data_IF_855044376715
#
_entry.id   IF_855044376715
#
_cell.length_a   1.000
_cell.length_b   1.000
_cell.length_c   1.000
_cell.angle_alpha   90.00
_cell.angle_beta   90.00
_cell.angle_gamma   90.00
#
_symmetry.space_group_name_H-M   'P 1'
#
loop_
_entity.id
_entity.type
_entity.pdbx_description
1 polymer ?
#
# COMPACT_ATOMS: atom_id res chain seq x y z
N UNK A 1 8.63 21.91 17.07
CA UNK A 1 7.68 20.94 17.40
C UNK A 1 7.11 20.02 15.98
N UNK A 2 7.12 18.99 16.14
CA UNK A 2 6.89 17.91 14.69
C UNK A 2 5.49 18.67 14.00
N UNK A 3 5.35 18.88 12.57
CA UNK A 3 4.41 19.30 12.66
C UNK A 3 3.91 17.95 11.49
N UNK A 4 2.48 17.37 12.43
CA UNK A 4 2.02 16.14 12.16
C UNK A 4 1.41 16.41 10.74
N UNK A 5 0.32 17.19 10.45
CA UNK A 5 -0.10 17.64 9.33
C UNK A 5 0.80 17.76 7.88
N UNK A 6 2.01 18.15 8.10
CA UNK A 6 2.73 18.05 6.67
C UNK A 6 3.22 16.42 6.89
N UNK A 7 3.40 15.13 7.69
CA UNK A 7 3.81 14.10 7.38
C UNK A 7 2.85 13.35 7.32
N UNK A 8 1.32 13.92 7.20
CA UNK A 8 0.60 13.32 6.72
C UNK A 8 -0.11 13.72 5.49
N UNK A 9 0.76 14.72 5.15
CA UNK A 9 0.23 15.06 3.47
C UNK A 9 1.44 14.63 2.75
N UNK A 10 2.68 14.27 2.87
CA UNK A 10 3.44 13.59 2.68
C UNK A 10 3.94 12.38 2.43
N UNK A 11 2.93 11.32 3.56
CA UNK A 11 2.66 9.80 3.01
C UNK A 11 1.64 10.29 1.97
N UNK A 12 0.81 11.03 1.91
CA UNK A 12 -0.56 11.03 1.19
C UNK A 12 -0.42 11.29 -0.49
N UNK A 13 0.57 12.03 -0.50
CA UNK A 13 1.47 12.24 -1.65
C UNK A 13 1.81 11.93 -2.51
N UNK A 14 2.81 10.69 -1.27
CA UNK A 14 3.62 9.36 -1.95
C UNK A 14 3.13 8.14 -1.96
N UNK A 15 1.80 8.24 -1.60
CA UNK A 15 1.15 6.84 -1.93
C UNK A 15 0.21 7.18 -3.39
N UNK A 16 0.02 8.58 -3.89
CA UNK A 16 -0.62 8.66 -4.64
C UNK A 16 0.46 8.46 -5.82
N UNK A 17 1.08 8.89 -5.51
CA UNK A 17 2.29 8.63 -7.15
C UNK A 17 2.87 7.64 -7.09
N UNK A 18 3.34 6.52 -6.10
CA UNK A 18 3.07 5.13 -6.19
C UNK A 18 2.44 4.10 -6.79
N UNK A 19 1.20 4.85 -6.16
CA UNK A 19 -0.27 4.46 -7.16
C UNK A 19 -0.42 4.18 -8.37
N UNK A 20 0.01 5.51 -9.14
CA UNK A 20 0.25 5.85 -10.59
C UNK A 20 1.06 5.33 -11.65
N UNK A 21 2.14 5.03 -10.49
CA UNK A 21 3.18 4.48 -11.03
C UNK A 21 3.23 2.89 -11.01
N UNK A 22 2.62 2.23 -10.34
CA UNK A 22 1.82 0.96 -9.88
C UNK A 22 0.98 0.48 -11.32
N UNK A 23 0.38 1.36 -11.79
CA UNK A 23 -0.96 1.03 -12.31
C UNK A 23 -0.28 1.08 -14.45
N UNK A 24 0.83 2.07 -14.59
CA UNK A 24 1.67 2.33 -15.42
C UNK A 24 2.25 1.29 -15.48
N UNK A 25 2.97 0.65 -14.49
CA UNK A 25 3.84 -0.18 -14.75
C UNK A 25 2.94 -1.79 -15.20
N UNK A 26 1.86 -2.27 -14.41
CA UNK A 26 1.26 -2.71 -14.84
C UNK A 26 0.79 -3.14 -16.23
N UNK A 27 0.18 -2.03 -16.54
CA UNK A 27 -0.51 -1.34 -18.01
C UNK A 27 0.77 -2.15 -18.97
N UNK A 28 2.09 -1.36 -18.47
CA UNK A 28 3.06 -2.04 -19.81
C UNK A 28 3.70 -3.22 -19.01
N UNK A 29 3.23 -4.50 -18.53
CA UNK A 29 3.78 -5.50 -18.79
C UNK A 29 4.58 -5.42 -17.26
N UNK A 30 5.08 -5.01 -16.52
CA UNK A 30 6.30 -4.88 -15.98
C UNK A 30 5.41 -5.41 -14.61
N UNK A 31 4.83 -6.48 -14.14
CA UNK A 31 4.12 -6.80 -13.31
C UNK A 31 4.50 -6.90 -11.47
N UNK A 32 5.54 -7.62 -11.81
CA UNK A 32 6.12 -7.78 -10.58
C UNK A 32 6.58 -6.06 -9.86
N UNK A 33 7.11 -5.38 -10.45
CA UNK A 33 7.52 -3.68 -10.68
C UNK A 33 6.14 -2.99 -9.87
N UNK A 34 4.94 -3.20 -10.68
CA UNK A 34 4.00 -2.65 -10.62
C UNK A 34 3.03 -2.97 -9.21
N UNK A 35 3.31 -4.23 -8.92
CA UNK A 35 3.13 -4.86 -7.79
C UNK A 35 3.95 -4.39 -6.65
N UNK A 36 4.85 -4.61 -6.91
CA UNK A 36 5.95 -4.01 -6.02
C UNK A 36 5.47 -2.33 -5.33
N UNK A 37 5.19 -1.49 -6.43
CA UNK A 37 4.21 -0.48 -5.76
C UNK A 37 3.23 -0.30 -5.67
N UNK A 38 2.32 -1.02 -5.75
CA UNK A 38 0.85 -1.20 -5.25
C UNK A 38 0.74 -1.40 -4.00
N UNK A 39 1.86 -2.15 -3.27
CA UNK A 39 2.33 -2.46 -2.29
C UNK A 39 2.64 -1.02 -1.10
N UNK A 40 3.31 -0.63 -1.86
CA UNK A 40 4.14 0.72 -1.27
C UNK A 40 3.04 1.71 -1.19
N UNK A 41 2.11 2.40 -1.91
CA UNK A 41 1.07 2.81 -2.44
C UNK A 41 -0.10 2.57 -0.91
N UNK A 42 -0.11 1.00 -0.51
CA UNK A 42 -0.85 0.39 0.79
C UNK A 42 -0.39 1.11 1.92
N UNK A 43 1.30 0.98 2.03
CA UNK A 43 1.71 0.98 2.87
C UNK A 43 1.96 2.64 3.20
N UNK A 44 2.36 3.34 2.39
CA UNK A 44 2.42 4.79 2.93
C UNK A 44 0.97 5.61 3.03
N UNK A 45 -0.44 5.18 2.42
CA UNK A 45 -1.37 5.51 3.05
C UNK A 45 -1.91 5.14 4.11
N UNK A 46 -1.67 3.79 5.00
CA UNK A 46 -1.59 3.37 5.89
C UNK A 46 -0.54 4.59 7.07
N UNK A 47 0.60 4.76 7.14
CA UNK A 47 1.54 5.36 7.42
C UNK A 47 0.70 7.15 7.61
N UNK A 48 -0.05 7.36 6.51
CA UNK A 48 -0.53 8.42 6.52
C UNK A 48 -1.53 8.70 7.76
N UNK A 49 -2.22 7.44 7.87
CA UNK A 49 -3.19 7.19 8.95
C UNK A 49 -2.67 7.26 10.35
N UNK A 50 -1.85 6.43 10.27
CA UNK A 50 -0.94 6.25 11.73
C UNK A 50 -0.65 7.63 12.18
N UNK A 51 0.08 8.15 11.04
CA UNK A 51 0.09 9.84 11.40
C UNK A 51 -1.25 10.72 11.66
N UNK A 52 -2.39 10.40 10.92
CA UNK A 52 -3.74 11.48 11.79
C UNK A 52 -4.05 10.77 12.51
N UNK A 53 -3.73 9.48 13.47
CA UNK A 53 -4.74 9.05 14.63
C UNK A 53 -3.90 9.01 15.89
N UNK A 54 -2.50 8.64 15.59
CA UNK A 54 -1.54 9.15 16.86
C UNK A 54 -1.09 10.08 17.13
N UNK A 55 -0.87 11.20 16.46
CA UNK A 55 -0.71 12.23 16.30
C UNK A 55 1.07 12.22 16.33
N UNK A 56 1.59 11.69 15.67
CA UNK A 56 3.33 10.93 16.03
C UNK A 56 3.85 10.64 14.47
N UNK A 57 4.90 10.52 14.71
CA UNK A 57 5.18 9.82 12.93
C UNK A 57 5.33 8.43 12.77
N UNK A 58 5.01 8.20 11.66
CA UNK A 58 4.53 6.80 11.80
C UNK A 58 5.77 5.97 11.57
N UNK A 59 6.22 4.74 12.01
CA UNK A 59 7.69 3.54 12.24
C UNK A 59 7.96 3.42 10.77
N UNK A 60 8.79 3.15 10.91
CA UNK A 60 9.35 2.88 9.76
C UNK A 60 9.19 1.44 9.51
N UNK A 61 8.35 0.41 9.25
CA UNK A 61 7.63 -0.47 9.12
C UNK A 61 6.79 -0.85 7.75
N UNK A 62 7.05 -2.02 7.62
CA UNK A 62 6.66 -2.29 6.04
C UNK A 62 5.20 -3.22 5.84
N UNK A 63 5.06 -3.98 6.91
CA UNK A 63 3.97 -4.80 7.47
C UNK A 63 2.48 -4.36 7.15
N UNK A 64 1.60 -4.26 6.30
CA UNK A 64 0.40 -3.70 6.45
C UNK A 64 -0.35 -4.36 6.97
N UNK A 65 -0.66 -5.23 7.66
CA UNK A 65 -1.31 -5.45 9.25
C UNK A 65 -1.09 -4.96 10.12
N UNK A 66 0.58 -4.89 10.57
CA UNK A 66 1.09 -3.71 11.70
C UNK A 66 0.66 -2.33 11.14
N UNK A 67 1.32 -2.16 10.25
CA UNK A 67 0.25 -0.34 9.99
C UNK A 67 -0.88 -0.50 10.08
N UNK A 68 -1.87 -1.24 9.61
CA UNK A 68 -3.29 -0.86 10.02
C UNK A 68 -3.63 -1.35 11.44
N UNK A 69 -3.08 -2.01 12.36
CA UNK A 69 -2.87 -2.28 13.68
C UNK A 69 -3.09 -0.82 14.64
N UNK A 70 -1.80 -0.14 14.41
CA UNK A 70 -1.07 1.32 14.52
C UNK A 70 -2.07 2.12 13.98
N UNK A 71 -2.51 2.34 12.81
CA UNK A 71 -3.50 3.50 12.16
C UNK A 71 -4.66 3.15 13.48
N UNK A 72 -5.06 2.51 14.02
CA UNK A 72 -6.39 1.81 14.46
C UNK A 72 -7.45 2.43 14.23
N UNK A 73 -7.38 1.84 12.61
CA UNK A 73 -8.38 2.14 10.95
C UNK A 73 -9.33 0.85 11.39
N UNK A 74 -10.69 0.71 11.80
CA UNK A 74 -11.76 0.16 11.64
C UNK A 74 -11.59 -0.91 9.97
N UNK A 75 -11.56 -1.84 9.54
CA UNK A 75 -11.60 -2.63 8.41
C UNK A 75 -12.20 -3.71 8.54
N UNK A 76 -13.17 -4.35 7.96
CA UNK A 76 -13.35 -5.40 7.65
C UNK A 76 -12.60 -6.41 7.62
N UNK A 77 -12.77 -8.05 7.51
CA UNK A 77 -11.76 -8.75 7.86
C UNK A 77 -11.10 -9.17 6.09
N UNK A 78 -12.34 -9.49 5.06
CA UNK A 78 -11.78 -8.75 4.05
C UNK A 78 -11.08 -8.27 3.22
N UNK A 79 -10.56 -6.98 4.38
CA UNK A 79 -9.57 -5.52 3.95
C UNK A 79 -8.45 -6.13 4.41
N UNK A 80 -8.27 -6.69 5.39
CA UNK A 80 -7.24 -7.22 6.05
C UNK A 80 -6.57 -8.03 5.64
N UNK A 81 -7.49 -9.32 5.30
CA UNK A 81 -6.81 -10.48 3.96
C UNK A 81 -6.09 -10.02 2.78
N UNK A 82 -6.89 -8.84 2.61
CA UNK A 82 -6.23 -8.35 1.39
C UNK A 82 -5.03 -7.75 1.69
N UNK A 83 -4.91 -6.81 2.25
CA UNK A 83 -3.16 -6.39 2.76
C UNK A 83 -2.66 -7.47 2.93
N UNK A 84 -2.68 -8.41 3.74
CA UNK A 84 -1.81 -9.63 4.26
C UNK A 84 -1.93 -10.23 2.69
N UNK A 85 -2.41 -10.44 1.69
CA UNK A 85 -2.20 -10.91 0.82
C UNK A 85 -0.91 -9.93 0.04
N UNK A 86 -1.10 -8.58 0.45
CA UNK A 86 -0.48 -8.05 -0.32
C UNK A 86 1.30 -7.90 0.32
N UNK A 87 1.37 -7.96 1.48
CA UNK A 87 2.55 -8.04 2.27
C UNK A 87 3.80 -8.76 1.29
N UNK A 88 3.61 -9.88 0.83
CA UNK A 88 5.12 -10.56 -0.12
C UNK A 88 5.43 -9.34 -0.84
N UNK A 89 4.75 -8.51 -1.56
CA UNK A 89 5.05 -8.17 -2.83
C UNK A 89 6.26 -7.27 -2.71
N UNK A 90 6.20 -6.75 -1.29
CA UNK A 90 7.35 -5.98 -0.54
C UNK A 90 8.65 -6.48 -0.91
N UNK A 91 8.37 -8.16 -0.37
CA UNK A 91 9.84 -8.15 -0.58
C UNK A 91 10.28 -9.34 -1.69
N UNK A 92 9.11 -9.56 -2.48
CA UNK A 92 9.85 -9.80 -4.04
C UNK A 92 10.02 -8.82 -4.94
N UNK A 93 9.87 -7.47 -4.92
CA UNK A 93 10.25 -6.50 -5.60
C UNK A 93 11.59 -6.08 -5.06
N UNK A 94 12.36 -6.54 -4.22
CA UNK A 94 13.98 -6.42 -3.75
C UNK A 94 14.86 -7.63 -4.04
N UNK A 95 14.12 -8.81 -3.93
CA UNK A 95 15.29 -10.04 -4.08
C UNK A 95 14.57 -10.97 -5.52
N UNK A 96 14.83 -10.92 -6.03
CA UNK A 96 14.95 -11.83 -7.32
C UNK A 96 14.87 -13.18 -6.97
N UNK A 97 15.64 -13.74 -6.15
CA UNK A 97 15.27 -14.60 -5.06
C UNK A 97 14.23 -15.57 -4.74
N UNK A 98 13.64 -14.52 -4.30
CA UNK A 98 12.16 -14.63 -3.53
C UNK A 98 11.21 -14.59 -4.61
N UNK A 99 11.26 -14.42 -6.06
CA UNK A 99 9.91 -14.00 -6.10
C UNK A 99 9.60 -15.52 -6.91
N UNK A 100 8.14 -15.37 -6.67
CA UNK A 100 6.97 -16.71 -7.00
C UNK A 100 6.79 -16.38 -8.34
N UNK A 101 6.08 -17.32 -8.93
CA UNK A 101 5.19 -17.34 -10.25
C UNK A 101 4.44 -15.74 -10.40
N UNK A 102 4.84 -15.01 -11.99
CA UNK A 102 4.72 -14.15 -12.14
C UNK A 102 3.07 -14.02 -12.44
N UNK A 103 2.15 -13.16 -12.23
CA UNK A 103 0.67 -13.60 -12.09
C UNK A 103 0.77 -12.79 -13.70
N UNK A 104 -0.47 -13.66 -14.07
CA UNK A 104 -0.83 -13.01 -15.89
C UNK A 104 -1.42 -11.43 -15.71
N UNK A 105 -1.42 -11.26 -16.71
CA UNK A 105 -1.65 -9.75 -16.88
C UNK A 105 -3.27 -9.37 -16.10
N UNK A 106 -4.19 -10.52 -16.57
CA UNK A 106 -5.74 -10.83 -16.21
C UNK A 106 -5.37 -10.69 -14.71
N UNK A 107 -4.95 -11.80 -13.94
CA UNK A 107 -4.93 -11.63 -12.66
C UNK A 107 -4.04 -10.46 -11.69
N UNK A 108 -3.23 -9.88 -12.47
CA UNK A 108 -2.40 -8.69 -11.79
C UNK A 108 -3.76 -7.43 -12.29
N UNK A 109 -5.02 -7.17 -13.37
CA UNK A 109 -5.72 -6.41 -13.02
C UNK A 109 -7.01 -6.86 -12.45
N UNK A 110 -7.24 -8.71 -11.88
CA UNK A 110 -7.90 -8.29 -11.57
C UNK A 110 -7.51 -8.20 -9.58
N UNK A 111 -6.63 -7.76 -9.04
CA UNK A 111 -5.58 -7.64 -8.39
C UNK A 111 -5.70 -6.48 -7.83
N UNK A 112 -5.65 -5.32 -8.85
CA UNK A 112 -5.35 -4.02 -8.79
C UNK A 112 -6.90 -3.91 -8.63
N UNK A 113 -8.55 -3.74 -8.77
CA UNK A 113 -9.41 -3.90 -8.85
C UNK A 113 -9.38 -4.04 -7.64
N UNK A 114 -9.66 -4.76 -6.98
CA UNK A 114 -9.67 -5.41 -5.38
C UNK A 114 -9.19 -4.31 -4.73
N UNK A 115 -7.53 -4.00 -4.96
CA UNK A 115 -7.16 -3.46 -4.31
C UNK A 115 -7.65 -1.36 -3.99
N UNK A 116 -7.76 -1.21 -5.72
CA UNK A 116 -8.64 0.30 -5.66
C UNK A 116 -9.57 1.02 -4.63
N UNK A 117 -10.63 -0.29 -4.66
CA UNK A 117 -11.48 0.04 -3.54
C UNK A 117 -10.74 0.09 -1.70
N UNK A 118 -10.35 -0.34 -1.63
CA UNK A 118 -9.72 -0.38 -0.30
C UNK A 118 -8.79 0.91 0.09
N UNK A 119 -7.98 1.11 -1.28
CA UNK A 119 -6.99 2.65 -1.33
C UNK A 119 -7.78 3.52 -1.95
N UNK A 120 -8.73 3.37 -1.99
CA UNK A 120 -10.08 4.90 -2.14
C UNK A 120 -10.42 5.33 -1.45
N UNK A 121 -10.97 4.27 -0.67
CA UNK A 121 -11.73 4.19 0.89
C UNK A 121 -10.64 5.00 2.00
N UNK A 122 -9.51 4.50 2.25
CA UNK A 122 -8.60 4.87 2.93
C UNK A 122 -8.17 6.04 2.24
N UNK A 123 -7.72 6.30 1.37
CA UNK A 123 -7.55 8.31 0.69
C UNK A 123 -8.47 9.08 1.31
N UNK A 124 -9.60 8.48 1.13
CA UNK A 124 -11.33 9.57 1.33
C UNK A 124 -11.76 9.85 3.47
N UNK A 125 -10.55 8.88 4.29
CA UNK A 125 -10.76 8.85 5.01
C UNK A 125 -9.56 9.94 5.70
N UNK A 126 -8.39 10.60 4.91
CA UNK A 126 -7.86 11.65 5.16
C UNK A 126 -7.64 13.26 5.19
#
# INVERSE_FOLDING_TARGET
MVNIDKHILYWRNMAEEDWEVANQLIASNKIRHGLFFLHLALEKILKAHVCHNTKDIAPKVHNLISLLELSGIPLKQRHTDLLAEMNPFNIEGRYPEMWRAVLSQEEADKLIQKVKGIYEWLKNQL
#
